data_IF_910029013687
#
_entry.id   IF_910029013687
#
_cell.length_a   1.000
_cell.length_b   1.000
_cell.length_c   1.000
_cell.angle_alpha   90.00
_cell.angle_beta   90.00
_cell.angle_gamma   90.00
#
_symmetry.space_group_name_H-M   'P 1'
#
loop_
_entity.id
_entity.type
_entity.pdbx_description
1 polymer ?
#
# COMPACT_ATOMS: atom_id res chain seq x y z
N UNK A 1 -19.06 18.87 -28.44
CA UNK A 1 -18.46 17.89 -29.21
C UNK A 1 -17.36 17.74 -30.27
N UNK A 2 -16.32 17.11 -29.73
CA UNK A 2 -15.14 16.76 -30.37
C UNK A 2 -14.43 15.29 -29.67
N UNK A 3 -14.66 14.65 -30.19
CA UNK A 3 -14.29 13.03 -29.39
C UNK A 3 -12.83 13.00 -29.15
N UNK A 4 -13.33 12.46 -27.28
CA UNK A 4 -11.75 11.76 -26.92
C UNK A 4 -11.88 10.75 -27.11
N UNK A 5 -11.12 10.29 -28.56
CA UNK A 5 -10.35 9.05 -28.69
C UNK A 5 -8.85 8.74 -28.54
N UNK A 6 -8.61 7.98 -27.18
CA UNK A 6 -7.96 7.04 -27.00
C UNK A 6 -6.66 7.22 -26.62
N UNK A 7 -6.31 7.12 -25.33
CA UNK A 7 -4.76 7.39 -25.45
C UNK A 7 -4.54 6.76 -23.95
N UNK A 8 -5.35 5.02 -23.60
CA UNK A 8 -5.18 4.31 -22.53
C UNK A 8 -3.77 3.55 -22.51
N UNK A 9 -3.08 4.11 -23.25
CA UNK A 9 -1.43 2.96 -22.95
C UNK A 9 -0.83 4.06 -22.38
N UNK A 10 -0.61 4.11 -20.91
CA UNK A 10 0.33 4.68 -20.16
C UNK A 10 1.28 4.28 -20.28
N UNK A 11 2.45 4.88 -21.08
CA UNK A 11 3.86 4.64 -21.31
C UNK A 11 5.03 4.15 -20.24
N UNK A 12 4.37 2.83 -19.11
CA UNK A 12 4.96 2.94 -17.99
C UNK A 12 6.54 1.93 -18.53
N UNK A 13 7.29 1.87 -19.37
CA UNK A 13 7.59 0.87 -20.23
C UNK A 13 8.95 0.17 -19.42
N UNK A 14 8.81 0.71 -17.80
CA UNK A 14 10.23 0.03 -16.80
C UNK A 14 9.37 -0.99 -16.22
N UNK A 15 7.96 -0.89 -15.62
CA UNK A 15 7.15 -1.64 -15.24
C UNK A 15 6.51 -2.93 -15.72
N UNK A 16 6.73 -4.04 -14.93
CA UNK A 16 6.33 -5.25 -15.84
C UNK A 16 4.75 -5.41 -15.34
N UNK A 17 3.75 -5.13 -17.13
CA UNK A 17 2.57 -5.01 -16.73
C UNK A 17 1.89 -6.33 -16.14
N UNK A 18 2.14 -7.31 -15.26
CA UNK A 18 1.67 -8.40 -14.64
C UNK A 18 1.75 -7.52 -13.43
N UNK A 19 3.15 -7.32 -12.95
CA UNK A 19 3.58 -7.29 -11.40
C UNK A 19 2.99 -5.42 -10.80
N UNK A 20 3.39 -5.11 -11.81
CA UNK A 20 3.23 -3.33 -12.14
C UNK A 20 4.76 -3.09 -10.79
N UNK A 21 5.60 -3.68 -10.64
CA UNK A 21 7.02 -3.47 -10.22
C UNK A 21 7.87 -3.06 -11.34
N UNK A 22 9.11 -2.30 -11.00
CA UNK A 22 10.35 -2.19 -11.78
C UNK A 22 10.89 -3.83 -11.93
N UNK A 23 10.98 -3.99 -13.58
CA UNK A 23 11.75 -5.30 -13.63
C UNK A 23 13.17 -5.51 -13.09
N UNK A 24 12.80 -6.56 -12.79
CA UNK A 24 14.30 -6.98 -11.63
C UNK A 24 14.72 -8.30 -13.25
N UNK A 25 14.16 -9.10 -13.53
CA UNK A 25 15.00 -10.14 -14.74
C UNK A 25 13.92 -10.11 -15.55
N UNK A 26 13.44 -8.56 -16.72
CA UNK A 26 12.81 -8.49 -17.90
C UNK A 26 12.83 -9.86 -18.79
N UNK A 27 11.76 -10.84 -19.19
CA UNK A 27 12.11 -11.70 -20.32
C UNK A 27 10.69 -10.94 -21.49
N UNK A 28 11.58 -10.48 -22.82
CA UNK A 28 10.38 -10.63 -24.15
C UNK A 28 9.76 -11.63 -24.10
N UNK A 29 8.17 -11.81 -23.98
CA UNK A 29 7.65 -13.30 -25.08
C UNK A 29 7.35 -13.00 -26.08
N UNK A 30 6.95 -13.73 -26.89
CA UNK A 30 6.59 -13.76 -28.40
C UNK A 30 5.41 -12.72 -28.56
N UNK A 31 4.31 -12.56 -27.56
CA UNK A 31 2.90 -11.73 -28.32
C UNK A 31 3.58 -10.06 -28.29
N UNK A 32 5.14 -10.53 -27.85
CA UNK A 32 5.97 -8.88 -28.29
C UNK A 32 5.89 -8.29 -26.46
N UNK A 33 5.44 -8.86 -25.55
CA UNK A 33 5.49 -8.00 -24.57
C UNK A 33 6.94 -8.27 -23.96
N UNK A 34 7.00 -7.15 -22.73
CA UNK A 34 8.34 -8.02 -21.59
C UNK A 34 7.27 -8.06 -20.46
N UNK A 35 7.53 -9.13 -19.51
CA UNK A 35 7.30 -9.66 -18.53
C UNK A 35 8.54 -9.56 -17.45
N UNK A 36 8.25 -9.43 -16.22
CA UNK A 36 9.04 -10.40 -14.96
C UNK A 36 9.13 -11.42 -15.40
N UNK A 37 10.36 -12.30 -15.06
CA UNK A 37 10.08 -13.91 -15.68
C UNK A 37 9.45 -14.32 -14.81
N UNK A 38 9.86 -14.28 -13.48
CA UNK A 38 9.49 -15.10 -12.04
C UNK A 38 7.41 -15.30 -12.45
N UNK A 39 6.88 -14.06 -12.51
CA UNK A 39 6.08 -14.08 -12.67
C UNK A 39 4.97 -14.43 -14.12
N UNK A 40 5.36 -13.86 -14.93
CA UNK A 40 5.22 -15.10 -16.19
C UNK A 40 5.51 -16.42 -16.61
N UNK A 41 6.38 -16.25 -15.96
CA UNK A 41 6.62 -18.15 -15.83
C UNK A 41 5.69 -19.20 -14.78
N UNK A 42 5.09 -18.36 -13.82
CA UNK A 42 3.89 -19.01 -13.16
C UNK A 42 2.94 -18.67 -13.94
N UNK A 43 2.43 -17.47 -14.29
CA UNK A 43 1.63 -17.27 -15.54
C UNK A 43 0.94 -18.29 -16.21
N UNK A 44 1.95 -18.56 -17.04
CA UNK A 44 2.13 -19.83 -18.13
C UNK A 44 1.97 -21.39 -17.69
N UNK A 45 2.68 -21.56 -16.28
CA UNK A 45 2.69 -22.58 -15.93
C UNK A 45 0.73 -23.11 -15.75
N UNK A 46 0.28 -21.90 -14.78
CA UNK A 46 -0.98 -21.97 -14.86
C UNK A 46 -2.06 -21.80 -15.87
N UNK A 47 -1.86 -20.82 -16.89
CA UNK A 47 -2.50 -20.56 -18.11
C UNK A 47 -2.66 -21.42 -19.26
N UNK A 48 -1.13 -21.38 -19.71
CA UNK A 48 -0.18 -21.89 -21.18
C UNK A 48 -0.66 -20.68 -22.20
N UNK A 49 -1.31 -19.32 -21.61
CA UNK A 49 -1.67 -18.69 -22.21
C UNK A 49 -0.50 -16.89 -22.32
N UNK A 50 -0.67 -16.17 -22.97
CA UNK A 50 0.14 -14.77 -22.68
C UNK A 50 -1.40 -14.10 -21.92
N UNK A 51 -0.89 -13.33 -20.34
CA UNK A 51 -1.83 -12.46 -19.59
C UNK A 51 -2.12 -11.24 -20.74
N UNK A 52 -1.86 -10.62 -21.70
CA UNK A 52 -2.38 -9.72 -22.04
C UNK A 52 -2.63 -9.54 -23.73
N UNK A 53 -2.51 -10.98 -24.43
CA UNK A 53 -3.32 -11.04 -25.35
C UNK A 53 -3.64 -12.57 -25.29
N UNK A 54 -4.31 -13.15 -24.36
CA UNK A 54 -4.42 -14.35 -24.25
C UNK A 54 -4.12 -15.42 -25.49
N UNK A 55 -3.91 -15.05 -26.27
CA UNK A 55 -2.91 -16.18 -27.02
C UNK A 55 -1.51 -17.28 -26.26
N UNK A 56 -2.01 -18.82 -27.05
CA UNK A 56 -0.94 -19.43 -26.26
C UNK A 56 0.23 -18.98 -26.22
N UNK A 57 0.96 -19.30 -25.08
CA UNK A 57 2.39 -19.02 -24.73
C UNK A 57 2.95 -20.09 -23.64
N UNK A 58 4.29 -20.36 -24.29
CA UNK A 58 5.37 -21.07 -23.74
C UNK A 58 6.35 -20.93 -22.85
N UNK A 59 6.69 -21.51 -22.23
CA UNK A 59 8.19 -21.27 -21.72
C UNK A 59 9.20 -21.20 -22.04
N UNK A 60 9.30 -21.91 -23.61
CA UNK A 60 10.88 -22.14 -24.48
C UNK A 60 10.80 -20.68 -25.50
N UNK A 61 9.44 -19.93 -25.49
CA UNK A 61 9.37 -18.52 -26.21
C UNK A 61 9.92 -17.46 -25.15
N UNK A 62 9.99 -17.07 -24.06
CA UNK A 62 10.70 -16.47 -22.91
C UNK A 62 12.12 -15.98 -23.43
N UNK A 63 12.56 -15.06 -23.76
CA UNK A 63 13.76 -14.68 -24.16
C UNK A 63 14.01 -13.46 -23.46
N UNK A 64 15.13 -13.54 -22.50
CA UNK A 64 15.67 -11.95 -22.03
C UNK A 64 15.70 -11.35 -22.82
N UNK A 65 15.56 -10.34 -21.88
CA UNK A 65 14.94 -8.62 -22.03
C UNK A 65 15.95 -7.95 -21.89
N UNK A 66 17.29 -7.99 -22.62
CA UNK A 66 18.68 -7.31 -21.74
C UNK A 66 18.72 -5.83 -22.57
N UNK A 67 17.96 -5.21 -23.57
CA UNK A 67 17.77 -3.59 -23.31
C UNK A 67 17.01 -3.59 -22.33
N UNK A 68 15.74 -3.58 -21.53
CA UNK A 68 14.80 -3.35 -20.57
C UNK A 68 15.53 -3.70 -19.77
N UNK A 69 16.32 -4.66 -19.39
CA UNK A 69 17.24 -5.32 -18.46
C UNK A 69 18.68 -3.71 -17.62
N UNK A 70 19.10 -3.41 -19.10
CA UNK A 70 20.48 -2.20 -18.82
C UNK A 70 19.68 -1.28 -18.84
N UNK A 71 18.32 -0.87 -19.21
CA UNK A 71 17.53 0.36 -18.47
C UNK A 71 17.35 0.64 -16.85
N UNK A 72 17.01 -0.37 -16.57
CA UNK A 72 16.62 -0.69 -15.31
C UNK A 72 17.82 -0.72 -14.51
N UNK A 73 18.80 -1.42 -14.62
CA UNK A 73 20.40 -1.47 -13.99
C UNK A 73 21.04 0.09 -13.99
N UNK A 74 21.11 0.26 -15.41
CA UNK A 74 21.33 2.44 -15.87
C UNK A 74 20.22 3.12 -14.45
N UNK A 75 18.77 3.27 -14.59
CA UNK A 75 18.28 3.66 -13.55
C UNK A 75 18.68 3.58 -11.81
N UNK A 76 18.50 1.94 -11.47
CA UNK A 76 18.74 1.57 -10.06
C UNK A 76 20.47 2.03 -9.50
N UNK A 77 21.11 2.09 -11.28
CA UNK A 77 22.70 2.25 -10.51
C UNK A 77 22.90 4.03 -10.52
N UNK A 78 22.39 4.42 -11.21
CA UNK A 78 21.91 5.92 -11.17
C UNK A 78 21.44 6.76 -10.02
N UNK A 79 20.26 5.73 -9.51
CA UNK A 79 19.24 6.07 -8.05
C UNK A 79 20.72 5.94 -6.78
N UNK A 80 21.46 4.69 -7.42
CA UNK A 80 22.28 3.99 -6.20
C UNK A 80 23.42 5.24 -6.01
N UNK A 81 23.89 5.75 -7.11
CA UNK A 81 25.42 6.41 -7.02
C UNK A 81 25.08 8.01 -6.78
N UNK A 82 23.82 8.45 -6.84
CA UNK A 82 22.90 9.59 -5.95
C UNK A 82 22.69 8.95 -4.43
N UNK A 83 22.90 8.26 -3.98
CA UNK A 83 23.02 7.36 -2.63
C UNK A 83 21.28 7.94 -2.44
N UNK A 84 20.47 7.42 -3.25
CA UNK A 84 18.82 7.82 -2.76
C UNK A 84 18.73 9.25 -3.12
N UNK A 85 19.63 10.26 -3.14
CA UNK A 85 19.57 12.21 -3.56
C UNK A 85 19.29 12.40 -4.50
N UNK A 86 17.76 13.06 -4.85
CA UNK A 86 17.84 13.88 -6.18
C UNK A 86 17.53 15.35 -5.26
N UNK A 87 17.24 16.05 -6.53
CA UNK A 87 17.60 17.44 -6.77
C UNK A 87 16.51 18.08 -7.22
N UNK A 88 15.69 19.13 -6.49
CA UNK A 88 14.56 19.59 -7.33
C UNK A 88 15.15 20.46 -8.17
N UNK A 89 13.98 21.03 -9.49
CA UNK A 89 14.52 21.65 -10.23
C UNK A 89 16.04 21.58 -11.28
N UNK A 90 16.72 20.28 -11.10
CA UNK A 90 17.61 19.33 -11.71
C UNK A 90 16.90 18.14 -12.14
N UNK A 91 16.88 17.51 -11.50
CA UNK A 91 16.55 16.16 -11.30
C UNK A 91 14.86 15.50 -11.49
N UNK A 92 14.68 16.80 -10.31
CA UNK A 92 12.67 16.64 -10.46
C UNK A 92 12.14 17.95 -10.67
N UNK A 93 11.08 18.15 -11.24
CA UNK A 93 10.25 18.80 -10.93
C UNK A 93 8.93 18.98 -10.09
N UNK A 94 8.51 19.87 -9.65
CA UNK A 94 7.10 19.72 -8.55
C UNK A 94 6.26 20.72 -9.03
N UNK A 95 4.99 20.07 -9.21
CA UNK A 95 3.90 21.09 -9.97
C UNK A 95 3.88 22.43 -9.39
N UNK A 96 3.63 23.00 -9.75
CA UNK A 96 2.87 24.19 -9.25
C UNK A 96 1.51 24.70 -8.84
N UNK A 97 1.58 24.95 -7.76
CA UNK A 97 0.14 24.90 -7.36
C UNK A 97 -0.20 24.32 -6.08
N UNK A 98 -1.61 24.13 -5.55
CA UNK A 98 -1.83 23.45 -4.32
C UNK A 98 -1.59 21.89 -4.32
N UNK A 99 -1.11 21.42 -2.82
CA UNK A 99 -0.82 20.29 -2.88
C UNK A 99 -2.27 19.54 -2.97
N UNK A 100 -1.96 18.08 -3.82
CA UNK A 100 -2.83 17.46 -4.35
C UNK A 100 -3.51 16.87 -2.57
N UNK A 101 -3.07 16.78 -1.56
CA UNK A 101 -2.98 16.34 -0.50
C UNK A 101 -2.42 17.19 0.44
N UNK A 102 -3.00 17.64 1.61
CA UNK A 102 -2.53 18.58 2.89
C UNK A 102 -3.19 17.98 4.50
N UNK A 103 -2.48 17.20 5.08
CA UNK A 103 -2.65 16.80 6.27
C UNK A 103 -1.84 17.94 7.27
N UNK A 104 -1.69 18.07 8.61
CA UNK A 104 -0.89 18.51 9.35
C UNK A 104 0.47 17.41 9.19
N UNK A 105 1.56 18.92 9.16
CA UNK A 105 2.87 17.95 8.77
C UNK A 105 3.11 17.26 7.38
N UNK A 106 2.12 16.80 6.60
CA UNK A 106 2.27 16.17 5.29
C UNK A 106 1.79 16.98 4.00
N UNK A 107 2.13 16.85 2.92
CA UNK A 107 1.66 17.33 1.53
C UNK A 107 2.25 16.46 1.07
N UNK A 108 0.91 16.16 0.00
CA UNK A 108 1.41 15.26 -1.65
C UNK A 108 1.38 16.14 -2.72
N UNK A 109 2.32 16.32 -3.58
CA UNK A 109 2.45 17.16 -4.75
C UNK A 109 3.03 16.35 -6.04
N UNK A 110 2.43 16.70 -7.12
CA UNK A 110 2.45 15.81 -8.53
C UNK A 110 4.22 16.39 -8.44
N UNK A 111 4.40 15.57 -9.22
CA UNK A 111 6.05 15.36 -9.84
C UNK A 111 6.39 15.16 -11.09
N UNK A 112 7.44 15.22 -11.73
CA UNK A 112 7.67 15.12 -13.08
C UNK A 112 9.28 14.84 -13.29
N UNK A 113 9.45 13.87 -13.76
CA UNK A 113 11.54 13.77 -13.95
C UNK A 113 11.74 14.76 -15.25
N UNK A 114 13.17 15.47 -14.74
CA UNK A 114 13.81 16.69 -15.60
C UNK A 114 15.11 15.85 -16.28
N UNK A 115 15.20 16.23 -17.22
CA UNK A 115 16.54 16.49 -18.22
C UNK A 115 16.87 14.68 -18.60
N UNK A 116 16.50 13.61 -18.33
CA UNK A 116 16.66 12.54 -18.35
C UNK A 116 15.63 11.66 -18.91
N UNK A 117 15.24 11.02 -20.13
CA UNK A 117 14.40 9.88 -20.45
C UNK A 117 12.62 9.93 -20.62
N UNK A 118 12.45 9.87 -21.61
CA UNK A 118 11.08 8.97 -21.76
C UNK A 118 11.57 7.56 -21.08
N UNK A 119 10.63 7.07 -20.28
CA UNK A 119 10.28 5.54 -19.99
C UNK A 119 11.00 5.53 -18.45
N UNK A 120 10.50 6.47 -17.83
CA UNK A 120 10.39 6.64 -16.24
C UNK A 120 8.77 6.14 -15.74
N UNK A 121 8.61 5.79 -14.61
CA UNK A 121 7.07 5.95 -13.69
C UNK A 121 7.11 7.03 -13.41
N UNK A 122 5.39 7.67 -13.15
CA UNK A 122 4.99 8.66 -12.82
C UNK A 122 5.22 8.69 -11.21
N UNK A 123 5.48 9.71 -10.88
CA UNK A 123 6.38 9.81 -9.82
C UNK A 123 5.21 11.63 -8.95
N UNK A 124 5.37 11.18 -7.63
CA UNK A 124 5.01 12.31 -6.29
C UNK A 124 5.82 12.55 -5.51
N UNK A 125 5.94 14.08 -5.35
CA UNK A 125 6.21 14.31 -4.00
C UNK A 125 5.89 14.42 -2.64
N UNK A 126 6.09 13.84 -1.80
CA UNK A 126 5.25 13.75 -0.25
C UNK A 126 6.56 14.27 0.33
N UNK A 127 5.85 15.50 1.31
CA UNK A 127 6.80 16.67 2.06
C UNK A 127 6.15 16.15 3.07
N UNK A 128 7.08 16.02 4.16
CA UNK A 128 7.22 15.72 5.38
C UNK A 128 7.76 16.87 6.20
N UNK A 129 7.01 17.06 7.32
CA UNK A 129 7.24 18.18 8.06
C UNK A 129 7.15 17.99 9.51
N UNK A 130 8.30 18.68 10.45
CA UNK A 130 8.73 18.68 11.84
C UNK A 130 10.11 17.86 12.21
N UNK A 131 10.28 18.08 13.73
CA UNK A 131 11.54 17.47 13.97
C UNK A 131 11.96 15.62 13.95
N UNK A 132 10.84 15.36 13.32
CA UNK A 132 10.88 13.73 13.56
C UNK A 132 10.81 13.07 11.94
N UNK A 133 10.72 14.09 10.56
CA UNK A 133 10.59 13.71 9.64
C UNK A 133 11.58 12.81 8.87
N UNK A 134 12.88 13.13 9.73
CA UNK A 134 14.11 12.48 9.18
C UNK A 134 13.94 10.84 9.82
N UNK A 135 13.78 10.38 10.70
CA UNK A 135 13.58 8.61 11.01
C UNK A 135 12.12 8.58 10.29
N UNK A 136 11.01 9.13 9.96
CA UNK A 136 9.89 8.73 9.66
C UNK A 136 10.41 8.13 8.17
N UNK A 137 10.92 9.35 7.60
CA UNK A 137 11.19 8.94 5.77
C UNK A 137 12.25 8.04 5.73
N UNK A 138 13.17 7.64 6.86
CA UNK A 138 14.08 5.95 6.40
C UNK A 138 13.06 4.84 6.47
N UNK A 139 11.94 5.00 6.92
CA UNK A 139 11.49 3.52 6.49
C UNK A 139 10.42 4.00 5.23
N UNK A 140 10.31 4.86 4.73
CA UNK A 140 9.42 4.81 3.59
C UNK A 140 10.64 3.89 2.05
N UNK A 141 11.77 4.37 2.72
CA UNK A 141 13.00 3.72 1.79
C UNK A 141 13.44 2.53 2.01
N UNK A 142 13.37 2.35 3.30
CA UNK A 142 14.08 0.40 3.72
C UNK A 142 12.73 -0.22 3.52
N UNK A 143 11.67 0.07 3.62
CA UNK A 143 10.42 -0.73 3.43
C UNK A 143 9.77 -0.66 2.14
N UNK A 144 10.24 0.01 0.76
CA UNK A 144 9.80 0.21 -0.03
C UNK A 144 9.44 -0.56 -1.24
N UNK A 145 10.98 -1.67 -0.62
CA UNK A 145 11.04 -2.58 -1.57
C UNK A 145 9.52 -3.79 -1.24
N UNK A 146 8.96 -3.81 -1.10
CA UNK A 146 7.96 -4.73 -0.34
C UNK A 146 6.56 -4.41 -2.16
N UNK A 147 6.26 -5.38 -2.17
CA UNK A 147 5.32 -5.23 -4.09
C UNK A 147 3.96 -4.73 -3.20
N UNK A 148 2.96 -4.70 -1.75
CA UNK A 148 2.22 -3.63 -1.49
C UNK A 148 2.72 -2.88 -0.46
N UNK A 149 3.81 -2.07 -0.48
CA UNK A 149 3.79 -0.83 0.24
C UNK A 149 4.22 0.15 -1.30
N UNK A 150 3.95 1.32 -0.75
CA UNK A 150 4.35 2.43 -1.80
C UNK A 150 5.93 2.38 -2.19
N UNK A 151 6.71 2.70 -2.94
CA UNK A 151 7.38 2.57 -3.57
C UNK A 151 8.55 4.26 -2.98
N UNK A 152 9.32 4.29 -2.49
CA UNK A 152 9.93 5.90 -1.99
C UNK A 152 11.27 5.41 -2.91
N UNK A 153 11.25 6.27 -4.15
CA UNK A 153 12.58 6.40 -4.66
C UNK A 153 13.61 6.46 -4.16
N UNK A 154 13.46 7.73 -3.08
CA UNK A 154 14.41 8.30 -2.18
C UNK A 154 14.17 9.93 -1.91
N UNK A 155 15.00 10.65 -1.30
CA UNK A 155 15.29 11.87 -0.68
C UNK A 155 14.79 13.11 -1.55
N UNK A 156 14.30 14.29 -1.77
CA UNK A 156 14.19 15.27 -2.89
C UNK A 156 15.45 16.47 -1.73
N UNK A 157 16.44 17.01 -2.27
CA UNK A 157 16.61 18.21 -1.40
C UNK A 157 16.68 19.63 -2.32
N UNK A 158 16.23 20.45 -2.20
CA UNK A 158 16.42 21.99 -2.81
C UNK A 158 18.38 22.61 -3.09
N UNK A 159 18.18 23.13 -4.33
CA UNK A 159 20.03 23.37 -4.41
C UNK A 159 19.96 24.85 -3.85
N UNK A 160 18.68 25.56 -3.59
CA UNK A 160 18.89 27.43 -3.30
C UNK A 160 18.51 27.58 -2.29
N UNK A 161 18.32 26.82 -0.84
CA UNK A 161 17.80 27.04 0.32
C UNK A 161 18.67 25.98 1.47
N UNK A 162 19.12 27.16 2.04
CA UNK A 162 19.88 26.17 3.25
C UNK A 162 18.68 25.09 3.77
N UNK A 163 19.11 24.53 3.93
CA UNK A 163 17.84 22.95 4.49
C UNK A 163 16.98 23.65 5.92
N UNK A 164 16.18 23.42 5.33
CA UNK A 164 14.57 23.65 6.30
C UNK A 164 14.75 22.91 7.09
N UNK A 165 15.52 22.58 8.43
CA UNK A 165 16.12 21.67 8.51
C UNK A 165 14.81 20.46 9.27
N UNK A 166 13.71 21.04 9.72
CA UNK A 166 12.64 20.45 10.06
C UNK A 166 11.29 19.64 8.78
N UNK A 167 12.07 19.65 7.45
CA UNK A 167 11.04 19.08 5.98
C UNK A 167 12.08 18.04 5.56
N UNK A 168 11.47 17.13 5.19
CA UNK A 168 12.34 16.10 4.23
C UNK A 168 10.90 16.10 3.36
N UNK A 169 11.82 15.92 1.95
CA UNK A 169 10.58 15.74 0.43
C UNK A 169 10.96 14.54 0.19
N UNK A 170 10.22 13.34 -0.11
CA UNK A 170 10.85 11.94 -0.54
C UNK A 170 9.95 11.81 -1.98
N UNK A 171 10.44 11.15 -2.93
CA UNK A 171 9.96 10.87 -4.16
C UNK A 171 9.04 9.39 -4.42
N UNK A 172 8.22 9.33 -4.57
CA UNK A 172 7.54 7.94 -4.56
C UNK A 172 6.44 7.72 -5.90
N UNK A 173 6.24 6.82 -5.91
CA UNK A 173 5.08 6.37 -7.08
C UNK A 173 4.00 6.73 -6.85
N UNK A 174 3.05 7.05 -8.27
CA UNK A 174 2.13 7.33 -7.90
C UNK A 174 0.97 6.49 -8.23
N UNK A 175 -0.14 6.52 -7.52
CA UNK A 175 -1.28 5.31 -7.75
C UNK A 175 -2.24 6.18 -8.92
N UNK A 176 -2.08 5.50 -9.95
CA UNK A 176 -3.22 6.06 -11.13
C UNK A 176 -4.83 5.66 -10.51
N UNK A 177 -5.26 5.29 -9.74
CA UNK A 177 -6.35 4.55 -9.55
C UNK A 177 -6.81 5.20 -8.25
N UNK A 178 -6.40 5.98 -7.59
CA UNK A 178 -6.19 7.17 -6.27
C UNK A 178 -6.15 5.45 -5.76
N UNK A 179 -6.93 6.64 -3.99
CA UNK A 179 -7.21 5.37 -2.95
C UNK A 179 -8.44 4.50 -3.30
N UNK A 180 -8.04 3.34 -2.38
CA UNK A 180 -9.63 2.46 -2.26
C UNK A 180 -10.64 2.84 -1.99
N UNK A 181 -10.80 3.82 -1.19
CA UNK A 181 -11.74 4.46 -0.55
C UNK A 181 -12.50 5.36 -1.73
N UNK A 182 -11.68 6.43 -2.49
CA UNK A 182 -12.25 7.01 -3.89
C UNK A 182 -12.69 5.97 -4.33
N UNK A 183 -11.73 5.37 -4.81
CA UNK A 183 -12.45 3.71 -6.42
C UNK A 183 -13.86 3.37 -5.42
N UNK A 184 -14.04 3.16 -4.40
CA UNK A 184 -15.52 2.53 -3.94
C UNK A 184 -16.41 3.59 -3.95
N UNK A 185 -16.19 5.18 -3.58
CA UNK A 185 -17.25 5.92 -3.56
C UNK A 185 -17.85 6.55 -4.78
N UNK A 186 -16.76 6.63 -5.78
CA UNK A 186 -17.05 6.63 -7.33
C UNK A 186 -17.92 5.76 -7.36
N UNK A 187 -17.99 4.11 -7.05
CA UNK A 187 -19.24 2.73 -7.25
C UNK A 187 -20.44 3.03 -7.11
N UNK A 188 -21.34 2.60 -8.22
CA UNK A 188 -22.75 2.26 -7.79
C UNK A 188 -22.83 0.94 -7.00
N UNK A 189 -22.13 -0.04 -7.73
CA UNK A 189 -22.11 -1.31 -6.72
C UNK A 189 -20.76 -1.68 -6.06
N UNK A 190 -20.91 -2.35 -5.30
CA UNK A 190 -19.43 -2.82 -4.44
C UNK A 190 -18.79 -3.69 -5.21
N UNK A 191 -17.66 -4.24 -5.20
CA UNK A 191 -16.81 -5.19 -5.81
C UNK A 191 -17.42 -6.13 -5.35
N UNK A 192 -16.95 -7.33 -6.48
CA UNK A 192 -17.65 -9.00 -5.68
C UNK A 192 -16.48 -9.44 -4.10
N UNK A 193 -17.02 -9.85 -3.68
CA UNK A 193 -16.54 -10.64 -2.15
C UNK A 193 -15.09 -10.79 -2.65
N UNK A 194 -14.93 -11.61 -4.17
CA UNK A 194 -13.68 -12.21 -4.45
C UNK A 194 -12.41 -11.22 -4.92
N UNK A 195 -12.75 -9.80 -5.42
CA UNK A 195 -12.28 -8.64 -5.51
C UNK A 195 -11.74 -8.15 -4.17
N UNK A 196 -12.86 -8.56 -2.98
CA UNK A 196 -12.24 -7.08 -1.97
C UNK A 196 -11.63 -8.35 -1.21
N UNK A 197 -11.67 -9.54 -1.01
CA UNK A 197 -10.49 -10.45 -0.35
C UNK A 197 -9.34 -10.64 -1.01
N UNK A 198 -9.15 -10.65 -1.98
CA UNK A 198 -7.98 -10.53 -3.39
C UNK A 198 -7.11 -8.98 -2.39
N UNK A 199 -7.72 -7.68 -2.37
CA UNK A 199 -7.19 -6.40 -2.13
C UNK A 199 -6.73 -6.66 -0.34
N UNK A 200 -7.49 -7.01 0.11
CA UNK A 200 -7.03 -7.46 1.64
C UNK A 200 -5.80 -8.25 1.70
N UNK A 201 -5.97 -9.47 1.07
CA UNK A 201 -4.39 -10.64 0.89
C UNK A 201 -3.36 -9.72 0.58
N UNK A 202 -3.29 -8.95 -0.22
CA UNK A 202 -1.93 -7.85 -0.46
C UNK A 202 -1.86 -7.00 0.65
N UNK A 203 -2.93 -6.58 0.92
CA UNK A 203 -2.64 -5.33 1.92
C UNK A 203 -2.16 -6.59 3.14
N UNK A 204 -3.13 -7.21 3.72
CA UNK A 204 -2.00 -8.53 4.54
C UNK A 204 -0.65 -8.75 4.69
N UNK A 205 -0.09 -8.56 3.72
CA UNK A 205 1.31 -9.28 3.44
C UNK A 205 1.83 -7.98 3.39
N UNK A 206 1.49 -6.66 3.39
CA UNK A 206 2.37 -5.22 3.43
C UNK A 206 2.33 -5.14 5.24
N UNK A 207 1.51 -5.61 5.79
CA UNK A 207 1.49 -5.69 6.94
C UNK A 207 2.11 -6.31 7.69
N UNK A 208 2.46 -8.02 7.38
CA UNK A 208 2.99 -8.73 8.10
C UNK A 208 4.36 -8.35 7.91
N UNK A 209 5.03 -7.13 6.70
CA UNK A 209 6.04 -6.99 6.59
C UNK A 209 6.51 -5.79 7.67
N UNK A 210 5.06 -5.16 7.77
CA UNK A 210 5.49 -3.81 8.60
C UNK A 210 5.76 -4.28 10.23
N UNK A 211 4.97 -5.26 10.47
CA UNK A 211 5.67 -6.30 11.62
C UNK A 211 6.26 -7.20 12.30
N UNK A 212 6.56 -7.78 11.26
CA UNK A 212 7.90 -8.27 10.90
C UNK A 212 9.33 -7.09 11.22
N UNK A 213 9.51 -5.72 10.66
CA UNK A 213 9.82 -4.82 11.29
C UNK A 213 9.55 -3.81 11.94
N UNK A 214 8.83 -4.15 13.14
CA UNK A 214 8.13 -3.84 14.40
C UNK A 214 7.78 -2.17 13.86
N UNK A 215 7.65 -2.28 13.07
CA UNK A 215 6.27 -0.96 12.55
C UNK A 215 4.70 -1.23 12.91
N UNK A 216 4.30 -0.26 13.46
CA UNK A 216 2.65 -0.28 13.45
C UNK A 216 2.73 0.74 12.63
N UNK A 217 1.40 0.57 11.80
CA UNK A 217 0.98 1.72 11.03
C UNK A 217 0.00 2.44 11.87
N UNK A 218 -1.20 2.00 12.68
CA UNK A 218 -1.81 3.11 13.41
C UNK A 218 -2.97 3.81 12.89
N UNK A 219 -3.13 3.65 11.54
CA UNK A 219 -4.37 4.34 10.75
C UNK A 219 -4.26 3.81 9.48
N UNK A 220 -4.64 2.16 9.67
CA UNK A 220 -4.57 1.73 8.32
C UNK A 220 -6.46 1.68 8.02
N UNK A 221 -6.72 2.01 7.16
CA UNK A 221 -8.38 2.39 6.36
C UNK A 221 -8.16 2.61 4.91
N UNK A 222 -9.14 2.29 4.14
CA UNK A 222 -9.24 2.29 2.79
C UNK A 222 -8.58 3.48 1.90
N UNK A 223 -8.60 4.55 2.73
CA UNK A 223 -8.07 6.10 2.26
C UNK A 223 -6.48 5.29 2.05
N UNK A 224 -5.81 4.89 3.03
CA UNK A 224 -4.40 4.40 3.20
C UNK A 224 -3.68 3.27 2.37
N UNK A 225 -4.98 2.94 1.46
CA UNK A 225 -4.54 1.44 0.55
C UNK A 225 -5.14 2.63 -1.34
N UNK A 226 -3.86 2.18 -1.66
CA UNK A 226 -3.63 2.88 -2.45
C UNK A 226 -3.65 1.65 -3.89
N UNK A 227 -4.60 2.03 -4.93
CA UNK A 227 -5.18 1.02 -6.09
C UNK A 227 -3.90 1.96 -7.11
N UNK A 228 -3.22 0.50 -7.66
CA UNK A 228 -2.34 0.83 -9.03
C UNK A 228 -3.00 0.09 -10.28
N UNK A 229 -3.67 -0.71 -10.01
CA UNK A 229 -4.31 -1.20 -11.19
C UNK A 229 -5.49 -2.13 -10.17
N UNK A 230 -7.07 -1.90 -11.41
CA UNK A 230 -7.98 -2.43 -11.08
C UNK A 230 -8.77 -3.27 -11.86
N UNK A 231 -9.50 -4.74 -11.72
CA UNK A 231 -10.29 -5.24 -12.58
C UNK A 231 -10.93 -5.53 -11.82
N UNK A 232 -12.50 -5.29 -12.03
CA UNK A 232 -13.62 -5.64 -11.35
C UNK A 232 -13.98 -7.32 -11.61
N UNK A 233 -13.16 -8.01 -12.42
CA UNK A 233 -13.96 -9.32 -13.15
C UNK A 233 -12.34 -10.36 -13.00
N UNK A 234 -10.95 -9.31 -12.58
CA UNK A 234 -9.92 -10.49 -12.55
C UNK A 234 -9.45 -10.06 -11.82
N UNK A 235 -9.36 -10.95 -9.83
CA UNK A 235 -8.49 -10.62 -9.04
C UNK A 235 -7.12 -10.49 -9.30
N UNK A 236 -6.43 -11.35 -10.64
CA UNK A 236 -5.13 -11.44 -10.52
C UNK A 236 -4.40 -9.89 -11.42
N UNK A 237 -5.53 -9.60 -11.60
CA UNK A 237 -4.87 -7.98 -12.45
C UNK A 237 -5.38 -6.93 -11.30
N UNK A 238 -5.63 -6.74 -10.15
CA UNK A 238 -5.43 -6.14 -8.59
C UNK A 238 -3.64 -5.93 -8.14
N UNK A 239 -3.93 -5.05 -8.19
CA UNK A 239 -2.73 -4.48 -7.08
C UNK A 239 -2.86 -2.85 -6.60
N UNK A 240 -3.30 -3.33 -5.03
CA UNK A 240 -3.02 -2.66 -3.73
C UNK A 240 -1.91 -2.33 -3.44
N UNK A 241 -1.37 -0.77 -2.78
CA UNK A 241 -0.47 -0.98 -1.83
C UNK A 241 -0.92 0.01 -0.60
N UNK A 242 -0.05 -0.67 0.57
CA UNK A 242 -0.22 0.39 1.62
C UNK A 242 0.81 1.85 1.66
N UNK A 243 0.07 2.84 1.95
CA UNK A 243 0.95 4.24 2.47
C UNK A 243 0.81 4.94 3.85
N UNK A 244 1.29 5.63 3.84
CA UNK A 244 0.95 6.45 5.26
C UNK A 244 1.06 5.89 6.59
N UNK A 245 1.92 4.88 6.71
CA UNK A 245 2.62 3.78 7.71
C UNK A 245 3.53 5.00 8.72
N UNK A 246 3.49 4.31 10.09
CA UNK A 246 4.75 4.71 11.03
C UNK A 246 4.33 6.12 11.32
N UNK A 247 2.49 7.08 11.25
CA UNK A 247 2.13 7.84 11.93
C UNK A 247 1.43 7.68 12.99
N UNK A 248 1.58 6.53 14.19
CA UNK A 248 1.51 6.58 15.55
C UNK A 248 2.26 7.19 15.64
N UNK A 249 2.17 8.01 17.37
CA UNK A 249 2.72 8.86 17.95
C UNK A 249 4.04 7.43 19.02
N UNK A 250 3.63 5.78 18.87
CA UNK A 250 3.98 5.40 19.78
C UNK A 250 4.14 3.67 19.11
N UNK A 251 4.44 3.74 17.95
CA UNK A 251 5.62 2.75 17.74
C UNK A 251 6.99 2.77 18.37
N UNK A 252 7.49 1.94 18.41
CA UNK A 252 9.02 2.24 19.55
C UNK A 252 10.08 3.10 19.08
N UNK A 253 9.87 4.23 17.45
CA UNK A 253 10.34 4.83 17.00
C UNK A 253 10.14 5.95 16.91
N UNK A 254 9.09 6.58 18.08
CA UNK A 254 8.86 7.48 19.15
C UNK A 254 9.12 7.99 20.53
N UNK A 255 9.00 6.98 21.39
CA UNK A 255 9.35 6.51 22.73
C UNK A 255 10.64 6.64 23.25
N UNK A 256 12.18 6.81 21.90
CA UNK A 256 13.29 7.95 22.88
C UNK A 256 13.49 9.05 22.64
N UNK A 257 12.25 9.98 22.31
CA UNK A 257 12.60 11.51 22.54
C UNK A 257 11.64 11.99 23.69
N UNK A 258 11.84 12.29 24.47
CA UNK A 258 11.31 12.73 25.94
C UNK A 258 10.36 13.88 25.30
N UNK A 259 9.03 13.90 25.75
CA UNK A 259 8.05 15.15 26.36
C UNK A 259 8.14 17.07 26.18
N UNK A 260 8.45 17.36 24.88
CA UNK A 260 8.67 18.45 24.20
C UNK A 260 7.71 18.16 22.87
N UNK A 261 6.55 17.57 22.73
CA UNK A 261 5.52 17.81 21.58
C UNK A 261 4.38 17.87 21.82
N UNK A 262 4.11 19.30 21.89
CA UNK A 262 2.72 19.75 21.68
C UNK A 262 1.77 20.53 20.39
N UNK A 263 2.70 20.57 19.50
CA UNK A 263 2.42 20.86 18.27
C UNK A 263 2.77 20.24 16.82
N UNK A 264 2.06 18.63 16.69
CA UNK A 264 2.50 17.84 15.51
C UNK A 264 1.42 17.07 15.63
N UNK A 265 1.27 16.89 14.05
CA UNK A 265 0.09 16.00 13.67
C UNK A 265 -0.42 14.68 14.24
N UNK A 266 0.15 14.03 15.37
CA UNK A 266 0.71 13.18 16.03
C UNK A 266 -0.44 12.85 17.12
N UNK A 267 -1.69 13.75 17.88
CA UNK A 267 -2.88 13.67 18.17
C UNK A 267 -4.11 13.53 17.79
N UNK A 268 -3.87 12.78 16.62
CA UNK A 268 -4.91 12.64 15.57
C UNK A 268 -5.36 10.91 15.70
N UNK A 269 -6.47 10.47 16.26
CA UNK A 269 -6.42 9.13 16.63
C UNK A 269 -7.85 9.09 15.44
N UNK A 270 -7.22 7.71 14.56
CA UNK A 270 -9.16 7.65 13.66
C UNK A 270 -10.15 7.22 14.45
N UNK A 271 -10.87 7.94 15.33
CA UNK A 271 -11.34 7.16 16.76
C UNK A 271 -12.49 6.21 15.98
N UNK A 272 -13.05 6.05 14.53
CA UNK A 272 -14.16 5.34 13.75
C UNK A 272 -13.33 3.74 13.93
N UNK A 273 -11.76 3.97 13.39
CA UNK A 273 -10.77 2.53 13.29
C UNK A 273 -10.46 1.80 13.91
N UNK A 274 -9.90 3.11 15.34
CA UNK A 274 -9.20 2.25 16.31
C UNK A 274 -9.60 1.26 17.50
N UNK A 275 -8.54 0.52 17.58
CA UNK A 275 -9.26 -0.63 18.60
C UNK A 275 -9.44 -0.05 20.50
N UNK A 276 -10.20 -0.91 20.75
CA UNK A 276 -10.91 -0.75 22.33
C UNK A 276 -9.87 0.09 23.03
N UNK A 277 -8.75 -0.52 23.33
CA UNK A 277 -7.29 -0.26 24.13
C UNK A 277 -6.81 1.43 23.66
N UNK A 278 -6.93 1.27 22.15
CA UNK A 278 -6.76 2.93 21.84
C UNK A 278 -7.50 4.14 22.39
N UNK A 279 -8.69 3.72 22.59
CA UNK A 279 -9.73 4.32 22.78
C UNK A 279 -9.79 4.71 24.77
N UNK A 280 -9.09 3.63 25.49
CA UNK A 280 -9.03 3.92 26.52
C UNK A 280 -9.07 5.29 27.18
N UNK A 281 -9.73 5.83 28.15
CA UNK A 281 -9.04 6.90 29.12
C UNK A 281 -7.87 6.73 29.43
N UNK A 282 -7.56 5.39 29.68
CA UNK A 282 -5.93 5.65 30.44
C UNK A 282 -4.57 4.98 29.34
N UNK A 283 -5.48 5.19 27.81
CA UNK A 283 -4.09 4.78 26.65
C UNK A 283 -3.14 5.62 26.89
N UNK A 284 -2.36 3.92 27.44
CA UNK A 284 -0.50 4.69 27.20
C UNK A 284 -0.13 4.23 25.63
N UNK A 285 1.16 4.77 25.35
CA UNK A 285 2.00 4.28 24.21
C UNK A 285 2.12 3.00 24.22
N UNK A 286 2.24 1.83 25.28
CA UNK A 286 2.00 0.86 24.97
C UNK A 286 1.12 0.14 24.12
N UNK A 287 -0.24 0.89 23.91
CA UNK A 287 -1.44 0.02 23.78
C UNK A 287 -1.08 -0.33 21.92
N UNK A 288 -0.46 0.30 21.63
CA UNK A 288 -0.33 0.25 19.79
C UNK A 288 0.39 -0.26 19.11
N UNK A 289 0.18 -1.79 18.88
CA UNK A 289 0.36 -2.85 18.42
C UNK A 289 0.41 -3.20 17.16
N UNK A 290 0.97 -4.70 17.06
CA UNK A 290 0.16 -5.81 15.36
C UNK A 290 -1.13 -5.93 15.97
N UNK A 291 -1.44 -5.81 17.13
CA UNK A 291 -2.92 -6.39 17.38
C UNK A 291 -4.52 -5.45 17.22
N UNK A 292 -3.41 -4.10 17.55
CA UNK A 292 -4.41 -2.85 16.74
C UNK A 292 -4.52 -2.55 15.48
N UNK A 293 -3.63 -2.86 14.98
CA UNK A 293 -3.34 -3.21 13.10
C UNK A 293 -4.59 -3.87 13.16
N UNK A 294 -4.52 -5.52 13.44
CA UNK A 294 -5.09 -5.99 13.44
C UNK A 294 -7.34 -5.86 13.27
N UNK A 295 -7.33 -5.14 14.15
CA UNK A 295 -8.50 -4.36 14.28
C UNK A 295 -9.08 -3.32 13.44
N UNK A 296 -7.91 -2.68 12.96
CA UNK A 296 -8.05 -1.07 11.96
C UNK A 296 -8.91 -2.10 11.06
N UNK A 297 -7.82 -3.42 10.65
CA UNK A 297 -7.84 -4.11 8.91
C UNK A 297 -8.99 -4.74 9.36
N UNK A 298 -9.70 -5.15 10.35
CA UNK A 298 -11.31 -5.90 10.36
C UNK A 298 -12.16 -4.57 9.97
N UNK A 299 -11.76 -3.50 10.36
CA UNK A 299 -12.75 -1.94 10.02
C UNK A 299 -12.61 -2.36 8.72
N UNK A 300 -11.31 -1.88 8.08
CA UNK A 300 -10.88 -1.05 6.64
C UNK A 300 -12.02 -2.51 5.62
N UNK A 301 -11.63 -4.07 5.91
CA UNK A 301 -12.30 -4.57 5.45
C UNK A 301 -13.73 -4.03 5.43
N UNK A 302 -14.31 -4.09 6.88
CA UNK A 302 -16.18 -3.71 6.83
C UNK A 302 -16.38 -2.54 5.80
N UNK A 303 -15.56 -1.51 5.93
CA UNK A 303 -15.62 -0.28 4.95
C UNK A 303 -15.71 -0.44 3.56
N UNK A 304 -14.88 -1.32 2.92
CA UNK A 304 -14.71 -1.78 1.73
C UNK A 304 -16.06 -2.36 1.32
N UNK A 305 -16.64 -3.60 2.51
CA UNK A 305 -17.38 -4.45 1.66
C UNK A 305 -19.06 -3.18 2.11
N UNK A 306 -19.01 -2.59 2.89
CA UNK A 306 -20.04 -1.61 2.71
C UNK A 306 -19.70 -0.44 1.59
N UNK A 307 -19.54 -0.62 0.87
CA UNK A 307 -19.26 0.58 -0.26
C UNK A 307 -18.34 2.18 0.05
N UNK A 308 -17.33 1.87 1.12
CA UNK A 308 -16.72 2.95 1.13
C UNK A 308 -16.98 3.94 2.63
N UNK A 309 -18.57 3.09 3.05
CA UNK A 309 -19.35 3.85 4.06
C UNK A 309 -18.12 4.28 5.32
N UNK A 310 -18.21 5.44 5.60
CA UNK A 310 -17.84 5.73 7.02
C UNK A 310 -18.05 4.95 8.23
N UNK A 311 -17.10 4.51 8.94
CA UNK A 311 -17.71 3.07 10.13
C UNK A 311 -18.34 3.90 11.29
N UNK A 312 -19.36 3.28 11.85
CA UNK A 312 -20.25 3.69 12.77
C UNK A 312 -21.28 5.32 12.27
N UNK A 313 -21.58 5.36 10.61
CA UNK A 313 -21.67 6.99 10.46
C UNK A 313 -23.39 6.85 10.69
N UNK A 314 -24.46 6.06 11.35
CA UNK A 314 -25.33 6.33 11.76
C UNK A 314 -25.41 6.87 13.40
N UNK A 315 -23.72 7.16 13.87
CA UNK A 315 -23.59 7.62 15.16
C UNK A 315 -22.96 9.26 15.30
N UNK A 316 -23.44 10.21 15.10
CA UNK A 316 -22.77 11.61 15.11
C UNK A 316 -22.00 11.81 15.49
N UNK A 317 -21.67 11.43 16.93
CA UNK A 317 -20.56 11.70 17.67
C UNK A 317 -19.79 10.85 17.85
N UNK A 318 -17.92 11.18 17.96
CA UNK A 318 -17.15 10.33 17.84
C UNK A 318 -17.45 9.87 19.47
N UNK A 319 -17.57 10.35 20.24
CA UNK A 319 -17.63 10.35 21.90
C UNK A 319 -18.17 9.08 21.97
N UNK A 320 -19.70 8.59 21.47
CA UNK A 320 -20.71 8.11 21.17
C UNK A 320 -19.67 6.84 20.98
N UNK A 321 -19.13 6.80 19.51
CA UNK A 321 -18.23 6.00 19.04
C UNK A 321 -17.44 4.84 19.39
N UNK A 322 -17.13 6.06 20.23
CA UNK A 322 -15.74 5.44 21.74
C UNK A 322 -16.47 4.73 22.89
N UNK A 323 -17.62 5.14 22.92
CA UNK A 323 -17.94 4.08 24.56
C UNK A 323 -18.68 2.88 23.75
N UNK A 324 -19.55 2.88 22.60
CA UNK A 324 -19.74 1.75 21.88
C UNK A 324 -18.53 0.55 21.50
N UNK A 325 -17.39 1.34 21.02
CA UNK A 325 -16.51 0.54 20.97
C UNK A 325 -15.37 0.15 21.95
N UNK A 326 -15.36 1.07 23.02
CA UNK A 326 -15.28 0.04 24.58
C UNK A 326 -16.40 -0.81 24.79
N UNK A 327 -17.77 -0.62 24.98
CA UNK A 327 -18.03 -1.49 25.43
C UNK A 327 -18.30 -2.81 24.68
N UNK A 328 -18.20 -2.88 23.82
CA UNK A 328 -17.96 -4.08 22.93
C UNK A 328 -18.61 -4.18 21.42
N UNK A 329 -19.77 -3.41 21.27
CA UNK A 329 -20.55 -3.49 20.43
C UNK A 329 -19.71 -3.26 19.04
N UNK A 330 -20.16 -4.19 17.77
CA UNK A 330 -19.51 -3.97 16.91
C UNK A 330 -20.04 -3.76 15.65
N UNK A 331 -19.59 -3.78 14.35
CA UNK A 331 -20.37 -2.96 13.35
C UNK A 331 -21.53 -4.60 12.50
N UNK A 332 -22.32 -3.98 12.29
CA UNK A 332 -22.81 -4.72 11.73
C UNK A 332 -22.54 -5.31 10.36
N UNK A 333 -23.12 -6.74 10.16
CA UNK A 333 -22.62 -7.88 8.58
C UNK A 333 -23.17 -7.07 7.43
N UNK A 334 -22.14 -6.52 6.41
CA UNK A 334 -22.59 -6.32 4.89
C UNK A 334 -23.13 -6.92 4.23
N UNK A 335 -24.14 -6.60 3.54
CA UNK A 335 -24.99 -7.49 3.18
C UNK A 335 -24.60 -8.63 1.69
N UNK A 336 -23.29 -8.07 1.60
CA UNK A 336 -22.45 -8.52 0.60
C UNK A 336 -21.13 -9.59 1.07
N UNK A 337 -21.42 -10.00 2.26
CA UNK A 337 -20.28 -9.91 3.33
C UNK A 337 -21.04 -11.55 3.09
N UNK A 338 -20.27 -12.88 2.96
CA UNK A 338 -20.66 -13.96 3.31
C UNK A 338 -20.18 -14.35 5.33
N UNK A 339 -21.15 -15.02 5.26
CA UNK A 339 -21.20 -15.46 7.13
C UNK A 339 -20.15 -16.05 7.13
N UNK A 340 -18.94 -16.58 5.91
CA UNK A 340 -17.49 -17.60 6.49
C UNK A 340 -16.60 -16.56 6.67
N UNK A 341 -16.57 -15.53 5.54
CA UNK A 341 -15.73 -14.47 6.09
C UNK A 341 -16.37 -13.12 7.08
N UNK A 342 -17.17 -13.11 7.28
CA UNK A 342 -17.61 -12.13 8.47
C UNK A 342 -17.21 -12.98 9.72
N UNK A 343 -17.52 -14.27 9.87
CA UNK A 343 -16.67 -15.04 11.00
C UNK A 343 -15.51 -14.51 11.49
N UNK A 344 -14.59 -14.51 10.55
CA UNK A 344 -12.92 -14.44 10.23
C UNK A 344 -13.15 -12.85 10.29
N UNK A 345 -13.79 -12.08 10.35
CA UNK A 345 -13.61 -9.99 10.37
C UNK A 345 -13.99 -10.15 11.60
N UNK A 346 -15.11 -10.54 12.49
CA UNK A 346 -15.87 -10.49 13.52
C UNK A 346 -14.52 -10.68 14.67
N UNK A 347 -13.93 -11.70 14.23
CA UNK A 347 -12.33 -12.32 15.44
C UNK A 347 -11.57 -11.04 15.55
N UNK A 348 -11.04 -10.68 14.36
CA UNK A 348 -10.28 -9.16 14.35
C UNK A 348 -10.85 -8.45 15.36
N UNK A 349 -12.22 -8.30 16.08
CA UNK A 349 -12.86 -7.17 16.67
C UNK A 349 -12.97 -7.77 18.21
N UNK A 350 -12.08 -8.56 18.67
CA UNK A 350 -12.14 -9.09 20.09
C UNK A 350 -11.68 -7.81 20.78
N UNK A 351 -12.16 -8.16 22.31
CA UNK A 351 -11.72 -6.99 23.03
C UNK A 351 -10.66 -6.82 23.70
N UNK A 352 -10.55 -8.12 24.30
CA UNK A 352 -8.92 -8.62 24.28
C UNK A 352 -8.13 -8.81 23.20
N UNK A 353 -6.91 -7.46 23.33
CA UNK A 353 -5.93 -7.90 21.86
C UNK A 353 -5.16 -9.38 21.76
N UNK A 354 -5.14 -9.96 22.96
CA UNK A 354 -4.62 -11.02 22.63
C UNK A 354 -5.37 -12.29 21.81
N UNK A 355 -6.80 -12.29 21.97
CA UNK A 355 -7.77 -13.23 21.13
C UNK A 355 -8.21 -13.15 20.03
N UNK A 356 -7.55 -11.81 19.08
CA UNK A 356 -7.50 -11.85 18.17
C UNK A 356 -6.28 -12.16 17.57
N UNK A 357 -6.44 -12.71 15.97
CA UNK A 357 -5.69 -13.44 15.16
C UNK A 357 -4.08 -12.37 15.27
N UNK A 358 -2.84 -12.79 14.55
CA UNK A 358 -2.08 -11.94 13.73
C UNK A 358 -1.92 -11.40 12.64
N UNK A 359 -1.40 -11.20 12.06
CA UNK A 359 -1.62 -10.87 10.62
C UNK A 359 -1.62 -12.43 9.67
N UNK A 360 -0.21 -13.17 10.29
CA UNK A 360 0.20 -14.37 9.06
C UNK A 360 -1.57 -15.34 9.51
N UNK A 361 -2.06 -15.30 10.57
CA UNK A 361 -3.03 -15.95 10.97
C UNK A 361 -4.30 -15.90 10.63
N UNK A 362 -4.14 -14.15 10.62
CA UNK A 362 -5.26 -13.53 9.42
C UNK A 362 -5.58 -14.06 8.10
N UNK A 363 -4.40 -14.14 7.49
CA UNK A 363 -4.12 -14.37 5.90
C UNK A 363 -4.45 -15.76 5.62
N UNK A 364 -3.84 -16.84 6.81
CA UNK A 364 -4.51 -18.07 6.75
C UNK A 364 -5.59 -18.30 7.01
N UNK A 365 -6.67 -18.11 7.49
CA UNK A 365 -8.18 -17.49 7.80
C UNK A 365 -8.72 -17.19 6.98
N UNK A 366 -8.59 -16.45 6.19
CA UNK A 366 -8.96 -15.51 4.64
C UNK A 366 -8.79 -16.71 3.69
N UNK A 367 -7.70 -17.13 3.40
CA UNK A 367 -7.29 -18.34 2.34
C UNK A 367 -7.82 -19.04 2.45
N UNK A 368 -8.07 -19.83 3.42
CA UNK A 368 -8.37 -21.19 3.59
C UNK A 368 -9.69 -21.24 3.20
N UNK A 369 -10.21 -20.25 3.47
CA UNK A 369 -11.86 -19.93 2.95
C UNK A 369 -11.99 -19.50 1.85
N UNK A 370 -11.28 -18.93 0.89
CA UNK A 370 -10.94 -18.46 -0.51
C UNK A 370 -10.68 -19.73 -1.36
N UNK A 371 -9.94 -20.95 -0.60
CA UNK A 371 -10.12 -21.73 -1.71
C UNK A 371 -10.88 -22.81 -1.41
N UNK A 372 -11.56 -23.19 -0.59
CA UNK A 372 -12.49 -23.78 -0.08
C UNK A 372 -13.97 -23.78 -1.29
N UNK A 373 -14.40 -22.73 -2.11
CA UNK A 373 -14.68 -22.20 -3.46
C UNK A 373 -13.97 -22.70 -4.51
N UNK A 374 -13.66 -23.79 -4.86
CA UNK A 374 -13.27 -24.41 -6.09
C UNK A 374 -12.96 -24.26 -7.27
N UNK A 375 -11.76 -22.92 -7.77
CA UNK A 375 -10.96 -22.82 -8.47
C UNK A 375 -9.87 -22.50 -7.53
N UNK A 376 -8.42 -22.59 -8.02
CA UNK A 376 -6.90 -22.54 -7.63
C UNK A 376 -6.93 -21.33 -8.29
N UNK A 377 -7.24 -20.16 -7.50
CA UNK A 377 -7.13 -18.82 -7.48
C UNK A 377 -5.63 -18.77 -6.60
N UNK A 378 -4.18 -19.45 -7.19
CA UNK A 378 -3.36 -19.17 -5.91
C UNK A 378 -3.20 -17.99 -5.46
N UNK A 379 -3.12 -17.39 -4.86
CA UNK A 379 -1.98 -16.36 -4.37
C UNK A 379 -0.99 -16.86 -4.33
N UNK A 380 -0.02 -15.86 -4.71
CA UNK A 380 1.16 -16.23 -5.22
C UNK A 380 2.34 -15.23 -4.50
N UNK A 381 2.81 -15.93 -2.90
CA UNK A 381 3.02 -15.32 -2.41
C UNK A 381 4.92 -15.31 -3.03
N UNK A 382 5.31 -14.71 -4.07
CA UNK A 382 5.91 -14.39 -4.82
C UNK A 382 7.40 -13.53 -4.12
N UNK A 383 7.30 -13.16 -3.08
CA UNK A 383 8.35 -12.14 -2.31
C UNK A 383 8.95 -12.17 -1.34
N UNK A 384 8.77 -13.87 -0.68
CA UNK A 384 9.95 -13.89 0.48
C UNK A 384 10.18 -15.09 -0.33
N UNK A 385 12.03 -14.60 -0.57
CA UNK A 385 13.05 -16.09 0.01
C UNK A 385 12.99 -15.45 1.44
N UNK A 386 12.44 -16.76 2.26
CA UNK A 386 13.05 -16.90 3.96
C UNK A 386 14.76 -15.61 3.98
N UNK A 387 15.07 -14.72 3.75
CA UNK A 387 16.01 -14.44 4.44
C UNK A 387 16.19 -15.01 5.87
N UNK A 388 16.78 -16.29 5.86
CA UNK A 388 17.49 -17.02 7.42
C UNK A 388 18.89 -15.93 7.18
N UNK A 389 18.37 -15.16 8.79
CA UNK A 389 19.57 -14.74 9.16
C UNK A 389 20.55 -15.64 9.64
N UNK A 390 21.72 -15.98 9.18
CA UNK A 390 22.96 -16.57 9.53
C UNK A 390 23.98 -15.51 10.37
N UNK A 391 22.80 -15.20 11.84
CA UNK A 391 23.79 -14.80 12.67
C UNK A 391 25.12 -15.57 12.65
N UNK A 392 26.26 -14.66 12.38
CA UNK A 392 27.34 -15.05 12.80
C UNK A 392 27.90 -13.80 14.17
#
# INVERSE_FOLDING_TARGET
>A
MASLTDTRTSDNSLLCPLTLELFRDPVLAQDGHTYERVAIEEWIRKTGSSPLTRQPLSMEHLYPNLVVKKIIDNFETLTRNKKYQFILDVDVKKAKGRPLFQTYGKSIFNAEWLRTNENRPKILILKINGARASKEASFYVELSRHPHIVRTFGFVGNKNVNDDTDSIMLLQECAPEGSLYELLDERETVPDEKILIEIFLQIIDAMICLADNHVVHGDLACRNILVFRFDETDPEKIVVKVTDFGLSRHSKLYLLASSAASHTTLNIIPYRYAAPEILSANATNEVYTEKSDIYSIGVSIWEAYSGGKIPWSKIERDDHVIQRVTNGDRLSQPSNCSSQYWSIIVKTWSKSPHDRPNFRELKRLLTEQYYQKGKLFKYSSLYYPHTTSNKK
#
